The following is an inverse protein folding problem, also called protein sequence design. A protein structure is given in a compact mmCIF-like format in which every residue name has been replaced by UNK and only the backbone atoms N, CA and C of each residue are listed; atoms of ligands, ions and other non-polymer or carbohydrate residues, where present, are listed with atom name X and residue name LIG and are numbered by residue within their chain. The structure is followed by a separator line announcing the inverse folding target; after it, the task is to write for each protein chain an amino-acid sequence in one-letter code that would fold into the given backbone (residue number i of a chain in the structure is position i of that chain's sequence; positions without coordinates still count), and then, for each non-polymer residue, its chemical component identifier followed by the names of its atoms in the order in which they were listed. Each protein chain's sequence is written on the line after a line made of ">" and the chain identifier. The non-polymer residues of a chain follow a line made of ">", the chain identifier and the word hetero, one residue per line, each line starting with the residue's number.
data_IF_074814217140
#
_entry.id   IF_074814217140
#
_cell.length_a   1.000
_cell.length_b   1.000
_cell.length_c   1.000
_cell.angle_alpha   90.00
_cell.angle_beta   90.00
_cell.angle_gamma   90.00
#
_symmetry.space_group_name_H-M   'P 1'
#
loop_
_entity.id
_entity.type
_entity.pdbx_description
1 polymer ?
#
# COMPACT_ATOMS: atom_id res chain seq x y z
N UNK A 1 -58.34 40.19 26.81
CA UNK A 1 -57.23 40.94 27.22
C UNK A 1 -56.10 41.34 26.57
N UNK A 2 -55.40 41.49 25.64
CA UNK A 2 -54.45 42.58 24.95
C UNK A 2 -53.05 42.22 26.08
N UNK A 3 -51.41 42.41 25.23
CA UNK A 3 -51.25 42.79 24.10
C UNK A 3 -49.78 42.38 24.27
N UNK A 4 -49.01 41.43 22.84
CA UNK A 4 -48.42 42.45 21.87
C UNK A 4 -46.78 43.19 22.73
N UNK A 5 -45.84 42.80 22.38
CA UNK A 5 -44.90 42.76 21.25
C UNK A 5 -44.43 44.22 21.54
N UNK A 6 -42.90 44.52 21.07
CA UNK A 6 -42.50 45.70 20.28
C UNK A 6 -41.21 46.89 21.14
N UNK A 7 -40.06 46.56 20.92
CA UNK A 7 -38.87 46.39 19.72
C UNK A 7 -38.50 47.66 20.68
N UNK A 8 -36.93 48.05 20.22
CA UNK A 8 -36.54 48.92 19.61
C UNK A 8 -34.85 49.46 20.16
N UNK A 9 -33.58 49.45 19.22
CA UNK A 9 -33.55 49.86 17.75
C UNK A 9 -32.13 49.09 17.26
N UNK A 10 -32.07 49.22 16.21
CA UNK A 10 -31.01 49.98 15.26
C UNK A 10 -29.50 49.18 14.87
N UNK A 11 -29.67 48.61 13.04
CA UNK A 11 -28.98 48.83 12.00
C UNK A 11 -27.55 48.27 12.46
N UNK A 12 -26.70 47.77 10.68
CA UNK A 12 -27.47 47.66 9.65
C UNK A 12 -26.00 46.67 8.84
N UNK A 13 -26.30 45.75 8.29
CA UNK A 13 -25.73 45.26 7.04
C UNK A 13 -24.63 46.04 6.45
N UNK A 14 -23.40 44.74 6.17
CA UNK A 14 -23.20 44.50 4.94
C UNK A 14 -21.72 43.62 4.90
N UNK A 15 -21.34 43.14 3.91
CA UNK A 15 -20.15 43.00 3.47
C UNK A 15 -18.81 43.74 3.08
N UNK A 16 -17.93 43.10 3.51
CA UNK A 16 -16.53 43.60 2.12
C UNK A 16 -15.96 42.47 2.02
N UNK A 17 -15.61 41.93 0.59
CA UNK A 17 -15.50 42.07 -0.20
C UNK A 17 -13.57 42.15 -0.85
N UNK A 18 -12.96 42.09 -1.49
CA UNK A 18 -11.92 42.17 -2.02
C UNK A 18 -11.49 43.35 -2.52
N UNK A 19 -9.85 44.00 -2.71
CA UNK A 19 -8.66 43.94 -3.42
C UNK A 19 -7.62 44.18 -3.28
N UNK A 20 -6.59 44.06 -3.75
CA UNK A 20 -5.16 44.25 -4.45
C UNK A 20 -4.89 46.08 -4.23
N UNK A 21 -3.58 46.05 -3.72
CA UNK A 21 -2.31 46.37 -4.87
C UNK A 21 -1.01 46.75 -3.65
N UNK A 22 -0.07 46.49 -4.83
CA UNK A 22 1.37 47.66 -4.82
C UNK A 22 1.75 47.81 -3.27
N UNK A 23 3.32 46.82 -3.36
CA UNK A 23 4.29 47.85 -3.37
C UNK A 23 5.50 47.17 -3.78
N UNK A 24 6.00 47.77 -5.07
CA UNK A 24 7.41 47.54 -5.80
C UNK A 24 7.86 48.23 -4.75
N UNK A 25 9.59 47.60 -4.08
CA UNK A 25 10.73 48.03 -4.03
C UNK A 25 11.64 47.30 -3.25
N UNK A 26 13.00 47.04 -3.80
CA UNK A 26 13.82 46.96 -4.84
C UNK A 26 14.84 46.35 -4.47
N UNK A 27 15.53 45.99 -5.64
CA UNK A 27 16.61 45.33 -6.01
C UNK A 27 17.98 46.61 -5.83
N UNK A 28 18.89 46.14 -4.99
CA UNK A 28 20.05 47.01 -5.21
C UNK A 28 21.23 45.98 -4.52
N UNK A 29 22.09 45.72 -5.02
CA UNK A 29 23.92 45.17 -5.52
C UNK A 29 24.07 45.97 -4.00
N UNK A 30 24.74 44.97 -3.25
CA UNK A 30 26.30 45.23 -3.08
C UNK A 30 27.11 43.94 -2.66
N UNK A 31 27.70 43.86 -3.58
CA UNK A 31 29.07 43.04 -3.94
C UNK A 31 30.29 44.02 -3.38
N UNK A 32 30.91 44.04 -2.27
CA UNK A 32 32.41 44.20 -2.25
C UNK A 32 32.55 44.12 -0.78
N UNK A 33 33.47 42.92 -0.29
CA UNK A 33 34.52 42.25 0.52
C UNK A 33 35.41 41.06 0.17
N UNK A 34 36.82 41.40 0.70
CA UNK A 34 37.78 40.27 -0.30
C UNK A 34 37.99 39.12 0.51
N UNK A 35 37.68 38.04 -0.33
CA UNK A 35 38.81 36.73 -0.24
C UNK A 35 39.87 36.94 -0.14
N UNK A 36 40.59 36.53 0.84
CA UNK A 36 41.82 36.17 1.35
C UNK A 36 42.04 34.66 0.58
N UNK A 37 43.20 34.78 -0.05
CA UNK A 37 43.83 34.13 -0.72
C UNK A 37 44.54 33.47 0.09
N UNK A 38 45.23 32.27 0.07
CA UNK A 38 45.94 31.47 1.37
C UNK A 38 46.85 30.44 -0.08
N UNK A 39 48.03 30.92 -0.33
CA UNK A 39 48.72 30.20 -1.15
C UNK A 39 48.91 28.33 -0.87
N UNK A 40 49.15 27.33 -1.30
CA UNK A 40 49.16 26.41 -1.11
C UNK A 40 50.92 25.82 -0.53
N UNK A 41 51.11 24.94 0.14
CA UNK A 41 52.12 24.38 0.23
C UNK A 41 52.68 23.21 -0.68
N UNK A 42 53.85 23.43 -1.16
CA UNK A 42 54.66 22.88 -2.07
C UNK A 42 55.17 21.22 -1.26
N UNK A 43 55.58 20.40 -1.94
CA UNK A 43 56.65 19.26 -2.22
C UNK A 43 55.89 17.75 -1.02
N UNK A 44 55.71 16.82 -2.31
CA UNK A 44 56.21 15.57 -2.02
C UNK A 44 57.60 14.94 -2.18
N UNK A 45 57.49 14.19 -1.37
CA UNK A 45 58.81 13.32 -1.61
C UNK A 45 58.71 12.09 -2.40
N UNK A 46 59.44 11.23 -2.88
CA UNK A 46 59.58 9.96 -4.11
C UNK A 46 59.70 8.75 -2.75
N UNK A 47 59.29 7.48 -3.72
CA UNK A 47 59.70 6.58 -3.10
C UNK A 47 60.49 6.01 -3.45
N UNK A 48 62.09 5.29 -2.55
CA UNK A 48 62.55 4.68 -2.84
C UNK A 48 63.86 4.07 -1.78
N UNK A 49 63.50 2.33 -1.56
CA UNK A 49 64.12 1.72 -0.81
C UNK A 49 64.80 1.65 0.53
N UNK A 50 64.45 0.85 1.09
CA UNK A 50 65.75 -0.47 1.86
C UNK A 50 64.17 -0.99 3.56
N UNK A 51 64.38 -2.27 2.45
CA UNK A 51 64.73 -3.40 3.78
C UNK A 51 65.27 -3.99 4.38
N UNK A 52 65.59 -3.89 5.87
CA UNK A 52 65.98 -4.74 6.43
C UNK A 52 65.63 -5.04 7.68
N UNK A 53 65.14 -5.52 8.39
CA UNK A 53 64.88 -6.59 9.85
C UNK A 53 65.06 -5.55 11.09
N UNK A 54 64.81 -6.13 11.70
CA UNK A 54 65.14 -6.84 13.32
C UNK A 54 63.84 -6.68 14.64
N UNK A 55 63.47 -7.97 14.97
CA UNK A 55 63.33 -8.48 16.12
C UNK A 55 62.08 -7.84 17.22
N UNK A 56 61.12 -8.32 17.44
CA UNK A 56 60.35 -9.07 18.68
C UNK A 56 60.43 -7.81 19.88
N UNK A 57 59.07 -7.68 20.19
CA UNK A 57 58.67 -7.99 21.65
C UNK A 57 56.74 -7.05 21.68
N UNK A 58 56.24 -8.59 21.83
CA UNK A 58 54.81 -7.70 22.41
C UNK A 58 55.08 -7.08 23.94
N UNK A 59 53.74 -6.27 23.80
CA UNK A 59 52.91 -7.05 24.88
C UNK A 59 51.36 -6.98 24.86
N UNK A 60 50.74 -8.07 25.33
CA UNK A 60 49.55 -8.51 25.43
C UNK A 60 48.06 -7.27 25.91
N UNK A 61 47.22 -7.43 25.39
CA UNK A 61 46.36 -6.68 26.15
C UNK A 61 45.27 -8.18 26.29
N UNK A 62 44.73 -7.78 27.77
CA UNK A 62 43.82 -9.08 28.37
C UNK A 62 42.71 -9.09 27.04
N UNK A 63 42.26 -10.33 26.46
CA UNK A 63 40.94 -10.81 26.43
C UNK A 63 40.26 -11.54 27.59
N UNK A 64 39.07 -10.93 28.02
CA UNK A 64 38.38 -11.85 29.12
C UNK A 64 37.63 -12.42 28.68
N UNK A 65 37.29 -13.79 28.89
CA UNK A 65 36.63 -14.72 28.15
C UNK A 65 35.25 -14.46 28.96
N UNK A 66 34.55 -14.02 28.02
CA UNK A 66 32.77 -14.28 28.32
C UNK A 66 31.94 -15.02 28.56
N UNK A 67 31.09 -15.65 29.82
CA UNK A 67 31.39 -17.33 30.71
C UNK A 67 29.89 -17.64 29.58
N UNK A 68 30.09 -18.54 28.68
CA UNK A 68 28.78 -19.25 28.35
C UNK A 68 27.64 -19.37 29.26
N UNK A 69 26.93 -18.30 28.77
CA UNK A 69 25.35 -18.03 29.11
C UNK A 69 24.57 -19.62 28.43
N UNK A 70 24.60 -20.61 29.16
CA UNK A 70 23.39 -22.07 29.09
C UNK A 70 22.10 -21.45 29.15
N UNK A 71 21.74 -21.34 27.81
CA UNK A 71 20.10 -21.32 27.31
C UNK A 71 19.40 -22.39 28.56
N UNK A 72 18.58 -21.96 29.20
CA UNK A 72 17.81 -22.65 30.07
C UNK A 72 16.65 -22.60 29.16
N UNK A 73 15.77 -23.86 29.09
CA UNK A 73 14.81 -24.14 28.71
C UNK A 73 13.80 -24.01 29.21
N UNK A 74 12.69 -23.17 29.23
CA UNK A 74 11.44 -22.92 29.89
C UNK A 74 10.06 -24.02 29.51
N UNK A 75 10.60 -25.11 29.73
CA UNK A 75 9.49 -25.86 29.25
C UNK A 75 9.42 -27.16 30.36
N UNK A 76 8.33 -26.66 31.40
CA UNK A 76 8.28 -28.32 32.23
C UNK A 76 6.27 -28.11 32.29
N UNK A 77 6.16 -29.92 32.00
CA UNK A 77 4.94 -30.12 31.96
C UNK A 77 4.11 -30.15 33.08
N UNK A 78 3.07 -29.84 33.68
CA UNK A 78 2.40 -30.27 34.96
C UNK A 78 1.17 -30.98 34.85
N UNK A 79 1.35 -31.99 35.36
CA UNK A 79 -0.01 -32.95 35.19
C UNK A 79 -0.60 -32.91 36.22
N UNK A 80 -2.00 -32.70 35.94
CA UNK A 80 -3.09 -33.91 36.41
C UNK A 80 -3.83 -33.15 37.61
N UNK A 81 -4.68 -32.27 37.89
CA UNK A 81 -5.94 -32.47 38.57
C UNK A 81 -7.49 -32.38 38.22
N UNK A 82 -7.57 -33.18 37.89
CA UNK A 82 -9.01 -33.88 37.93
C UNK A 82 -10.53 -32.72 38.37
N UNK A 83 -11.30 -32.42 37.76
CA UNK A 83 -12.22 -31.89 38.45
C UNK A 83 -13.47 -32.05 37.51
N UNK A 84 -14.42 -33.24 38.30
CA UNK A 84 -15.30 -33.94 37.88
C UNK A 84 -16.26 -32.67 38.09
N UNK A 85 -16.82 -32.45 36.81
CA UNK A 85 -18.35 -31.80 36.40
C UNK A 85 -19.26 -32.84 36.23
N UNK A 86 -20.18 -33.40 37.13
CA UNK A 86 -21.22 -34.12 37.20
C UNK A 86 -22.23 -33.96 36.48
N UNK A 87 -23.15 -34.50 34.69
CA UNK A 87 -24.13 -34.31 34.41
C UNK A 87 -24.94 -35.14 35.20
N UNK A 88 -26.28 -34.26 35.32
CA UNK A 88 -27.61 -34.85 35.74
C UNK A 88 -28.94 -34.21 35.57
N UNK A 89 -29.67 -35.21 35.02
CA UNK A 89 -31.02 -34.87 34.10
C UNK A 89 -31.73 -34.01 35.03
N UNK A 90 -32.92 -33.23 34.31
CA UNK A 90 -34.07 -32.72 34.65
C UNK A 90 -35.05 -32.63 33.78
N UNK A 91 -35.94 -33.14 33.41
CA UNK A 91 -37.17 -32.86 32.36
C UNK A 91 -37.52 -31.73 33.18
N UNK A 92 -38.36 -30.96 32.34
CA UNK A 92 -39.93 -30.74 32.67
C UNK A 92 -40.69 -30.05 31.56
N UNK A 93 -41.77 -30.56 31.42
CA UNK A 93 -43.10 -30.01 30.35
C UNK A 93 -42.70 -28.95 30.34
N UNK A 94 -44.01 -28.69 29.08
CA UNK A 94 -44.86 -27.42 28.64
C UNK A 94 -45.19 -26.34 29.48
N UNK A 95 -45.46 -25.32 28.42
CA UNK A 95 -46.51 -24.18 29.04
C UNK A 95 -46.51 -23.49 27.52
N UNK A 96 -47.45 -24.03 26.90
CA UNK A 96 -47.98 -22.88 25.92
C UNK A 96 -48.86 -22.20 27.00
N UNK A 97 -48.37 -20.30 25.91
CA UNK A 97 -49.11 -19.52 25.82
C UNK A 97 -49.08 -18.62 24.55
N UNK A 98 -50.58 -18.70 24.07
CA UNK A 98 -51.06 -17.72 23.26
C UNK A 98 -51.08 -16.28 23.48
N UNK A 99 -50.21 -15.55 22.55
CA UNK A 99 -50.48 -13.91 22.18
C UNK A 99 -50.37 -13.76 20.33
N UNK A 100 -52.11 -13.92 20.71
CA UNK A 100 -51.85 -13.08 19.11
C UNK A 100 -51.46 -11.75 19.48
N UNK A 101 -50.95 -11.65 18.52
CA UNK A 101 -50.40 -9.86 18.17
C UNK A 101 -50.60 -10.08 16.56
N UNK A 102 -51.65 -9.68 15.93
CA UNK A 102 -51.83 -8.86 14.82
C UNK A 102 -50.89 -7.63 14.84
N UNK A 103 -49.87 -7.81 14.14
CA UNK A 103 -48.99 -6.67 13.62
C UNK A 103 -48.56 -6.90 12.67
N UNK A 104 -49.45 -6.45 11.34
CA UNK A 104 -49.03 -6.04 10.13
C UNK A 104 -47.29 -5.67 10.22
N UNK A 105 -45.89 -6.88 9.54
CA UNK A 105 -44.81 -6.66 9.58
C UNK A 105 -44.55 -5.67 8.79
N UNK A 106 -44.53 -4.24 8.46
CA UNK A 106 -42.99 -3.88 8.35
C UNK A 106 -42.03 -4.13 8.01
N UNK A 107 -41.79 -4.78 7.17
CA UNK A 107 -40.13 -4.84 6.36
C UNK A 107 -40.00 -3.57 5.97
N UNK A 108 -38.83 -3.36 6.91
CA UNK A 108 -37.68 -2.35 6.69
C UNK A 108 -37.35 -2.75 5.22
N UNK A 109 -37.72 -1.90 3.97
CA UNK A 109 -37.54 -2.18 2.59
C UNK A 109 -36.06 -1.77 2.91
N UNK A 110 -35.01 -2.70 2.76
CA UNK A 110 -33.52 -2.65 2.62
C UNK A 110 -33.40 -2.33 0.94
N UNK A 111 -33.10 -0.91 1.41
CA UNK A 111 -32.80 -0.15 0.34
C UNK A 111 -30.84 -1.03 -0.50
N UNK A 112 -31.51 -1.71 -1.97
CA UNK A 112 -30.18 -2.08 -2.45
C UNK A 112 -29.25 -0.60 -2.53
N UNK A 113 -28.09 -0.59 -2.03
CA UNK A 113 -27.07 0.53 -2.33
C UNK A 113 -27.02 0.97 -3.27
N UNK A 114 -27.56 1.81 -3.97
CA UNK A 114 -27.93 2.67 -5.20
C UNK A 114 -26.29 2.31 -6.09
N UNK A 115 -26.40 1.25 -7.48
CA UNK A 115 -25.03 0.47 -7.70
C UNK A 115 -24.74 2.35 -9.04
N UNK A 116 -23.31 2.24 -8.36
CA UNK A 116 -22.78 4.09 -8.89
C UNK A 116 -23.18 3.54 -10.28
N UNK A 117 -23.99 4.64 -11.14
CA UNK A 117 -24.03 4.95 -12.69
C UNK A 117 -22.24 4.73 -13.54
N UNK A 118 -22.42 3.65 -14.33
CA UNK A 118 -21.37 3.30 -15.21
C UNK A 118 -21.11 4.44 -16.24
N UNK A 119 -21.43 5.42 -16.49
CA UNK A 119 -20.87 6.71 -17.10
C UNK A 119 -20.21 7.44 -15.62
N UNK A 120 -19.72 7.09 -14.50
CA UNK A 120 -18.98 7.57 -13.63
C UNK A 120 -17.69 7.15 -13.60
N UNK A 121 -17.28 6.01 -14.33
CA UNK A 121 -15.80 5.44 -14.48
C UNK A 121 -15.29 5.44 -16.10
N UNK A 122 -14.35 5.51 -16.23
CA UNK A 122 -13.54 5.47 -17.49
C UNK A 122 -13.61 4.47 -18.58
N UNK A 123 -13.58 4.28 -19.13
CA UNK A 123 -13.30 3.02 -20.27
C UNK A 123 -12.04 2.40 -19.68
N UNK A 124 -12.06 0.70 -19.93
CA UNK A 124 -10.72 0.02 -20.19
C UNK A 124 -9.69 0.78 -21.06
N UNK A 125 -10.10 0.64 -22.51
CA UNK A 125 -9.09 1.52 -23.35
C UNK A 125 -8.68 2.48 -23.06
N UNK A 126 -9.14 3.51 -22.84
CA UNK A 126 -8.70 4.49 -22.12
C UNK A 126 -7.84 4.42 -20.54
N UNK A 127 -8.24 3.83 -19.72
CA UNK A 127 -7.50 3.33 -18.18
C UNK A 127 -5.98 2.51 -19.02
N UNK A 128 -5.90 1.83 -19.91
CA UNK A 128 -4.81 0.97 -20.70
C UNK A 128 -4.24 2.48 -21.06
N UNK A 129 -4.79 3.09 -21.65
CA UNK A 129 -3.43 4.38 -22.67
C UNK A 129 -2.75 5.14 -21.44
N UNK A 130 -3.54 5.51 -20.66
CA UNK A 130 -3.10 6.07 -19.24
C UNK A 130 -1.81 5.31 -18.35
N UNK A 131 -2.28 3.75 -18.32
CA UNK A 131 -1.32 3.45 -17.61
C UNK A 131 -0.15 2.80 -18.48
N UNK A 132 -0.38 3.14 -19.94
CA UNK A 132 0.83 2.85 -20.83
C UNK A 132 1.72 3.94 -20.62
N UNK A 133 0.71 5.02 -20.72
CA UNK A 133 1.84 6.18 -20.34
C UNK A 133 2.02 6.42 -19.29
N UNK A 134 2.45 5.67 -18.48
CA UNK A 134 3.18 5.39 -17.11
C UNK A 134 2.08 6.23 -15.92
N UNK A 135 0.67 6.73 -16.08
CA UNK A 135 0.29 7.07 -15.14
C UNK A 135 -0.31 6.12 -14.00
N UNK A 136 -1.02 6.83 -12.71
CA UNK A 136 -1.71 5.79 -12.09
C UNK A 136 -2.77 5.38 -12.50
N UNK A 137 -3.45 4.67 -11.83
CA UNK A 137 -4.97 4.06 -12.19
C UNK A 137 -5.60 4.33 -10.64
N UNK A 138 -6.99 3.99 -10.72
CA UNK A 138 -7.76 4.01 -9.72
C UNK A 138 -8.29 3.27 -9.81
N UNK A 139 -8.39 1.90 -9.35
CA UNK A 139 -9.01 0.33 -9.50
C UNK A 139 -9.81 0.17 -8.81
N UNK A 140 -11.19 0.20 -8.94
CA UNK A 140 -12.02 -0.64 -7.60
C UNK A 140 -12.37 -2.12 -8.19
N UNK A 141 -12.52 -2.99 -6.83
CA UNK A 141 -12.77 -4.58 -6.56
C UNK A 141 -14.35 -4.49 -6.68
N UNK A 142 -14.87 -5.89 -6.39
CA UNK A 142 -16.85 -5.50 -6.17
C UNK A 142 -16.74 -5.77 -4.62
N UNK A 143 -17.84 -4.61 -4.58
CA UNK A 143 -18.51 -4.64 -3.40
C UNK A 143 -18.65 -5.74 -2.64
N UNK A 144 -18.74 -6.69 -2.71
CA UNK A 144 -18.81 -8.02 -1.81
C UNK A 144 -17.74 -8.68 -1.92
N UNK A 145 -16.17 -8.09 -2.67
CA UNK A 145 -15.20 -8.61 -2.05
C UNK A 145 -13.88 -7.78 -0.95
N UNK A 146 -13.44 -6.45 -1.13
CA UNK A 146 -12.67 -5.99 -0.48
C UNK A 146 -13.35 -4.60 -0.51
N UNK A 147 -13.91 -4.07 -1.48
CA UNK A 147 -15.17 -2.83 -1.81
C UNK A 147 -14.34 -1.69 -1.97
N UNK A 148 -12.88 -2.18 -2.12
CA UNK A 148 -11.68 -0.98 -2.00
C UNK A 148 -11.55 -0.58 -3.06
N UNK A 149 -10.23 0.68 -3.11
CA UNK A 149 -9.69 1.11 -4.59
C UNK A 149 -8.13 0.97 -4.48
N UNK A 150 -7.85 0.69 -5.30
CA UNK A 150 -6.18 0.59 -5.33
C UNK A 150 -5.63 1.86 -6.35
N UNK A 151 -4.53 2.46 -6.03
CA UNK A 151 -3.92 3.59 -6.71
C UNK A 151 -2.39 2.19 -7.56
N UNK A 152 -2.83 1.65 -8.84
CA UNK A 152 -2.38 1.03 -9.81
C UNK A 152 -1.88 1.47 -10.63
N UNK A 153 -0.09 1.11 -11.01
CA UNK A 153 0.71 1.70 -11.70
C UNK A 153 2.05 0.53 -12.02
N UNK A 154 2.35 0.75 -13.45
CA UNK A 154 3.78 -0.07 -14.23
C UNK A 154 4.79 0.29 -13.01
N UNK A 155 5.40 -0.64 -12.82
CA UNK A 155 6.90 -0.91 -11.51
C UNK A 155 7.94 0.22 -12.52
N UNK A 156 8.22 -0.31 -14.10
CA UNK A 156 8.94 0.29 -14.62
C UNK A 156 8.62 2.04 -14.74
N UNK A 157 7.29 2.39 -14.02
CA UNK A 157 7.36 4.21 -14.15
C UNK A 157 7.58 4.77 -13.16
N UNK A 158 7.50 4.00 -12.00
CA UNK A 158 7.50 4.29 -10.70
C UNK A 158 8.72 4.77 -10.45
N UNK A 159 8.20 7.23 -10.05
CA UNK A 159 9.13 7.59 -9.87
C UNK A 159 9.39 7.90 -8.21
N UNK A 160 10.51 8.90 -7.99
CA UNK A 160 10.03 9.13 -6.18
C UNK A 160 9.32 10.23 -6.01
N UNK A 161 8.74 10.58 -6.55
CA UNK A 161 7.83 11.31 -6.57
C UNK A 161 6.31 10.34 -6.55
N UNK A 162 6.05 10.59 -7.33
CA UNK A 162 5.35 8.83 -7.75
C UNK A 162 5.15 8.42 -6.53
N UNK A 163 5.64 7.28 -6.32
CA UNK A 163 6.28 6.33 -4.85
C UNK A 163 5.41 7.45 -3.68
N UNK A 164 6.08 9.08 -3.60
CA UNK A 164 5.59 9.98 -2.54
C UNK A 164 4.40 10.05 -2.38
N UNK A 165 3.88 10.16 -3.47
CA UNK A 165 2.35 10.60 -3.74
C UNK A 165 1.79 9.29 -3.23
N UNK A 166 1.80 8.00 -3.86
CA UNK A 166 1.28 6.50 -3.35
C UNK A 166 1.67 6.57 -1.65
N UNK A 167 2.97 6.67 -1.25
CA UNK A 167 2.41 6.33 0.35
C UNK A 167 2.07 7.29 1.06
N UNK A 168 1.56 8.68 0.30
CA UNK A 168 0.99 10.15 0.90
C UNK A 168 -0.44 9.49 1.00
N UNK A 169 -1.09 8.84 0.36
CA UNK A 169 -2.85 8.46 -0.12
C UNK A 169 -3.14 7.16 -0.54
N UNK A 170 -2.26 6.14 0.69
CA UNK A 170 -2.73 4.80 0.77
C UNK A 170 -2.01 4.10 2.21
N UNK A 171 -2.35 3.42 2.22
CA UNK A 171 -2.29 2.42 3.65
C UNK A 171 -0.71 2.57 3.81
N UNK A 172 0.46 2.88 2.96
CA UNK A 172 1.55 2.94 2.73
C UNK A 172 2.46 1.79 2.79
N UNK A 173 1.40 0.48 2.59
CA UNK A 173 1.84 -1.09 2.61
C UNK A 173 1.94 -1.57 1.54
N UNK A 174 2.77 -0.84 0.33
CA UNK A 174 3.29 -0.60 -0.82
C UNK A 174 3.44 -2.26 -1.49
N UNK A 175 2.74 -2.67 -2.54
CA UNK A 175 3.01 -3.87 -2.43
C UNK A 175 3.01 -3.66 -4.06
N UNK A 176 3.66 -4.70 -4.89
CA UNK A 176 4.61 -5.06 -5.88
C UNK A 176 3.46 -6.76 -7.01
N UNK A 177 2.31 -6.49 -7.56
CA UNK A 177 2.17 -7.39 -8.09
C UNK A 177 3.04 -8.26 -9.61
N UNK A 178 3.64 -9.48 -9.70
CA UNK A 178 4.44 -9.98 -10.51
C UNK A 178 3.23 -10.86 -10.91
N UNK A 179 3.75 -10.73 -12.47
CA UNK A 179 3.71 -12.60 -13.42
C UNK A 179 4.27 -13.54 -12.30
N UNK A 180 3.49 -15.03 -12.56
CA UNK A 180 4.36 -16.06 -12.06
C UNK A 180 5.91 -16.12 -12.13
N UNK A 181 6.02 -16.21 -13.69
CA UNK A 181 7.29 -16.20 -14.29
C UNK A 181 8.34 -15.00 -13.66
N UNK A 182 8.07 -13.97 -13.50
CA UNK A 182 8.84 -13.38 -12.51
C UNK A 182 9.41 -13.60 -11.42
N UNK A 183 8.22 -14.03 -10.30
CA UNK A 183 8.26 -14.69 -9.21
C UNK A 183 9.70 -15.69 -9.04
N UNK A 184 9.28 -16.58 -9.90
CA UNK A 184 9.84 -17.40 -10.16
C UNK A 184 11.58 -17.25 -10.55
N UNK A 185 11.71 -16.69 -11.98
CA UNK A 185 12.63 -16.17 -12.37
C UNK A 185 13.32 -15.17 -11.12
N UNK A 186 13.23 -14.40 -10.43
CA UNK A 186 13.80 -13.93 -9.30
C UNK A 186 13.97 -14.34 -7.76
N UNK A 187 13.55 -15.57 -8.23
CA UNK A 187 13.51 -16.18 -6.61
C UNK A 187 12.65 -15.76 -5.54
N UNK A 188 11.44 -15.61 -5.76
CA UNK A 188 10.56 -14.92 -4.68
C UNK A 188 9.51 -16.08 -4.07
N UNK A 189 9.89 -16.89 -3.02
CA UNK A 189 9.23 -17.49 -2.67
C UNK A 189 8.10 -16.95 -1.78
N UNK A 190 6.86 -17.96 -1.91
CA UNK A 190 5.62 -17.31 -0.77
C UNK A 190 6.08 -16.80 0.42
N UNK A 191 5.97 -16.12 1.03
CA UNK A 191 5.94 -15.82 2.39
C UNK A 191 6.09 -16.75 3.45
N UNK A 192 5.10 -17.40 3.44
CA UNK A 192 4.37 -18.58 4.31
C UNK A 192 3.98 -19.59 3.20
N UNK A 193 4.10 -20.80 3.73
CA UNK A 193 3.85 -22.17 3.31
C UNK A 193 2.34 -22.52 2.97
N UNK A 194 2.09 -22.01 4.84
CA UNK A 194 0.20 -22.10 4.12
C UNK A 194 -0.70 -20.56 4.47
N UNK A 195 -0.67 -20.65 3.72
CA UNK A 195 -1.66 -18.89 3.89
C UNK A 195 -3.04 -19.27 4.21
N UNK A 196 -2.99 -18.42 5.60
CA UNK A 196 -4.42 -18.19 6.23
C UNK A 196 -4.97 -16.87 5.67
N UNK A 197 -4.61 -15.87 5.11
CA UNK A 197 -5.12 -14.78 4.19
C UNK A 197 -6.79 -15.34 3.66
N UNK A 198 -7.99 -15.04 4.00
CA UNK A 198 -9.46 -15.50 3.20
C UNK A 198 -9.13 -15.22 2.01
N UNK A 199 -8.50 -14.06 1.36
CA UNK A 199 -8.50 -13.70 0.31
C UNK A 199 -7.17 -14.80 -0.99
N UNK A 200 -6.63 -15.24 0.18
CA UNK A 200 -5.40 -15.80 -0.73
C UNK A 200 -4.30 -15.14 -1.03
N UNK A 201 -4.19 -13.63 -0.42
CA UNK A 201 -2.84 -12.52 -1.63
C UNK A 201 -2.16 -13.00 -0.89
N UNK A 202 -1.26 -13.04 -2.37
CA UNK A 202 -0.31 -14.37 -2.74
C UNK A 202 1.13 -13.46 -2.25
N UNK A 203 1.53 -12.72 -1.09
CA UNK A 203 2.57 -12.51 -0.69
C UNK A 203 3.70 -13.13 -1.13
N UNK A 204 4.93 -13.15 -1.55
CA UNK A 204 6.27 -13.39 -1.73
C UNK A 204 7.11 -12.94 -0.17
N UNK A 205 8.23 -13.08 -0.35
CA UNK A 205 8.86 -13.05 0.75
C UNK A 205 9.42 -10.98 0.27
N UNK A 206 9.51 -10.39 1.57
CA UNK A 206 9.50 -8.82 1.23
C UNK A 206 11.31 -8.37 0.31
N UNK A 207 11.36 -7.47 -0.29
CA UNK A 207 12.18 -6.57 -1.25
C UNK A 207 13.14 -5.31 -0.94
N UNK A 208 14.21 -5.47 -0.39
CA UNK A 208 14.42 -4.02 -1.19
C UNK A 208 15.56 -4.07 -2.52
N UNK A 209 16.01 -3.44 -3.26
CA UNK A 209 16.77 -3.22 -4.31
C UNK A 209 18.09 -3.36 -3.37
N UNK A 210 19.04 -4.31 -4.21
CA UNK A 210 20.48 -4.26 -3.42
C UNK A 210 21.51 -3.14 -4.10
N UNK A 211 20.87 -2.45 -4.89
CA UNK A 211 21.72 -1.09 -5.10
C UNK A 211 22.28 -0.37 -4.23
N UNK A 212 23.78 -0.08 -4.70
CA UNK A 212 24.63 0.75 -3.41
C UNK A 212 24.03 2.05 -3.16
N UNK A 213 23.24 2.89 -3.86
CA UNK A 213 22.77 3.59 -3.19
C UNK A 213 21.36 3.78 -2.38
N UNK A 214 20.27 2.43 -2.03
CA UNK A 214 19.53 2.11 -1.25
C UNK A 214 20.48 2.34 0.12
N UNK A 215 19.60 2.44 0.97
CA UNK A 215 19.93 3.53 2.42
C UNK A 215 19.25 2.33 3.06
N UNK A 216 18.28 2.91 3.67
CA UNK A 216 17.06 1.69 4.61
C UNK A 216 16.35 1.26 3.85
N UNK A 217 16.09 1.55 2.88
CA UNK A 217 14.94 0.86 2.13
C UNK A 217 13.57 1.42 1.92
N UNK A 218 13.57 2.29 3.08
CA UNK A 218 11.66 2.20 3.13
C UNK A 218 11.32 3.73 2.37
N UNK A 219 12.21 4.42 2.22
CA UNK A 219 11.85 6.07 1.77
C UNK A 219 11.42 5.55 0.32
N UNK A 220 10.52 6.73 -0.42
CA UNK A 220 10.34 6.86 -1.55
C UNK A 220 11.10 6.56 -2.86
N UNK A 221 11.83 7.13 -2.50
CA UNK A 221 13.10 6.48 -3.45
C UNK A 221 13.34 5.22 -3.02
N UNK A 222 13.75 4.86 -2.56
CA UNK A 222 14.51 3.43 -2.55
C UNK A 222 13.31 2.36 -2.50
N UNK A 223 12.15 2.53 -2.05
CA UNK A 223 10.79 1.65 -2.62
C UNK A 223 10.49 1.52 -4.08
N UNK A 224 10.93 2.78 -4.76
CA UNK A 224 10.38 3.18 -5.61
C UNK A 224 11.76 2.96 -7.10
N UNK A 225 12.51 2.61 -6.59
CA UNK A 225 14.04 1.90 -6.65
C UNK A 225 13.22 0.30 -6.75
N UNK A 226 12.92 -0.10 -5.64
CA UNK A 226 13.14 -1.66 -5.62
C UNK A 226 11.96 -1.82 -6.61
N UNK A 227 10.37 -1.16 -6.74
CA UNK A 227 9.73 -1.34 -7.85
C UNK A 227 10.61 -1.50 -9.13
N UNK A 228 11.21 -0.33 -9.43
CA UNK A 228 11.61 -0.50 -10.99
C UNK A 228 12.76 -1.87 -11.46
N UNK A 229 13.66 -1.72 -10.47
CA UNK A 229 14.62 -3.30 -10.44
C UNK A 229 13.32 -4.50 -10.35
N UNK A 230 12.70 -4.47 -9.76
CA UNK A 230 11.71 -5.35 -9.96
C UNK A 230 10.50 -5.50 -11.73
N UNK A 231 11.17 -5.04 -12.32
CA UNK A 231 9.98 -4.84 -13.63
C UNK A 231 11.65 -4.63 -14.42
N UNK A 232 12.93 -4.56 -14.27
CA UNK A 232 14.04 -4.89 -15.20
C UNK A 232 14.62 -5.76 -16.05
N UNK A 233 14.20 -6.13 -17.04
CA UNK A 233 14.43 -7.12 -17.72
C UNK A 233 15.92 -7.51 -17.50
N UNK A 234 16.71 -7.30 -16.89
CA UNK A 234 18.29 -7.72 -16.46
C UNK A 234 18.29 -8.21 -14.71
N UNK A 235 17.17 -8.15 -14.38
CA UNK A 235 17.10 -8.01 -12.86
C UNK A 235 17.29 -9.87 -12.70
N UNK A 236 18.05 -9.93 -11.28
CA UNK A 236 18.21 -11.47 -11.04
C UNK A 236 18.09 -11.38 -9.92
N UNK A 237 18.26 -12.89 -9.32
CA UNK A 237 17.61 -13.03 -7.52
C UNK A 237 18.99 -11.88 -7.10
N UNK A 238 19.96 -11.86 -7.34
CA UNK A 238 20.90 -11.13 -6.47
C UNK A 238 20.95 -9.47 -6.26
N UNK A 239 19.52 -8.86 -7.38
CA UNK A 239 19.55 -7.88 -7.50
C UNK A 239 18.91 -7.21 -6.04
N UNK A 240 18.56 -8.58 -5.26
CA UNK A 240 17.29 -7.84 -3.74
C UNK A 240 18.39 -8.02 -3.14
N UNK A 241 17.51 -7.80 -1.77
CA UNK A 241 17.52 -7.75 -0.52
C UNK A 241 16.97 -8.68 0.00
N UNK A 242 16.99 -9.20 0.81
CA UNK A 242 15.50 -10.16 1.62
C UNK A 242 15.72 -10.01 3.27
N UNK A 243 15.28 -10.21 3.96
CA UNK A 243 13.62 -9.12 3.79
C UNK A 243 13.89 -7.66 3.21
N UNK A 244 12.70 -7.07 3.13
CA UNK A 244 13.16 -5.33 2.75
C UNK A 244 11.50 -5.12 2.52
N UNK A 245 11.36 -3.73 1.79
CA UNK A 245 9.87 -2.68 2.67
C UNK A 245 9.35 -3.06 1.44
N UNK A 246 9.34 -3.59 0.48
CA UNK A 246 7.95 -4.14 -1.16
C UNK A 246 7.85 -4.71 -0.85
N UNK A 247 6.34 -5.48 -1.18
CA UNK A 247 5.58 -6.61 -0.80
C UNK A 247 5.26 -7.19 -2.19
N UNK A 248 6.45 -8.03 -3.08
CA UNK A 248 6.26 -8.64 -3.96
C UNK A 248 4.94 -9.36 -3.81
N UNK A 249 3.75 -9.13 -4.98
CA UNK A 249 2.43 -10.55 -4.92
C UNK A 249 2.42 -11.19 -6.24
N UNK A 250 2.26 -12.74 -5.70
CA UNK A 250 2.40 -13.05 -7.23
C UNK A 250 0.78 -13.33 -7.57
N UNK A 251 0.24 -13.04 -9.03
CA UNK A 251 -0.71 -13.20 -10.00
C UNK A 251 -1.23 -14.67 -9.75
N UNK A 252 -2.57 -15.16 -10.00
CA UNK A 252 -2.76 -16.18 -10.45
C UNK A 252 -2.53 -16.19 -12.34
N UNK A 253 -2.13 -17.30 -12.60
CA UNK A 253 -1.88 -17.63 -13.93
C UNK A 253 -2.96 -17.02 -14.98
N UNK A 254 -4.20 -17.45 -14.49
CA UNK A 254 -5.56 -17.33 -15.44
C UNK A 254 -5.95 -15.62 -14.92
N UNK A 255 -5.05 -14.95 -14.70
CA UNK A 255 -5.02 -13.19 -14.59
C UNK A 255 -6.88 -13.06 -13.85
N UNK A 256 -7.51 -11.70 -14.11
CA UNK A 256 -8.38 -10.88 -13.92
C UNK A 256 -9.46 -12.00 -13.66
N UNK A 257 -9.66 -12.82 -14.83
CA UNK A 257 -10.85 -14.02 -14.83
C UNK A 257 -10.61 -15.16 -13.92
N UNK A 258 -9.51 -15.53 -13.34
CA UNK A 258 -8.98 -16.60 -12.27
C UNK A 258 -9.21 -16.06 -10.79
N UNK A 259 -8.80 -14.67 -10.64
CA UNK A 259 -9.05 -14.17 -9.14
C UNK A 259 -9.35 -12.66 -10.18
N UNK A 260 -10.62 -12.11 -9.44
CA UNK A 260 -10.69 -10.31 -9.56
C UNK A 260 -10.00 -9.96 -8.37
N UNK A 261 -8.80 -9.81 -8.30
CA UNK A 261 -8.13 -9.38 -7.33
C UNK A 261 -7.09 -7.87 -8.09
N UNK A 262 -6.92 -7.05 -7.14
CA UNK A 262 -5.95 -6.32 -7.46
C UNK A 262 -4.45 -6.59 -7.76
N UNK A 263 -4.18 -7.56 -7.36
CA UNK A 263 -2.92 -8.32 -8.06
C UNK A 263 -2.95 -8.35 -9.33
N UNK A 264 -4.20 -9.48 -9.76
CA UNK A 264 -4.67 -10.10 -10.99
C UNK A 264 -4.68 -8.62 -12.17
N UNK A 265 -4.95 -7.54 -11.65
CA UNK A 265 -5.78 -6.38 -12.22
C UNK A 265 -4.73 -5.34 -12.47
N UNK A 266 -3.66 -5.58 -12.33
CA UNK A 266 -2.41 -4.89 -12.02
C UNK A 266 -1.63 -5.59 -13.04
N UNK A 267 -1.38 -6.82 -13.05
CA UNK A 267 -0.69 -7.51 -14.09
C UNK A 267 -1.32 -7.65 -15.58
N UNK A 268 -2.50 -7.35 -15.41
CA UNK A 268 -3.02 -7.75 -16.51
C UNK A 268 -3.32 -6.39 -17.55
N UNK A 269 -3.28 -5.37 -16.72
CA UNK A 269 -2.48 -4.21 -17.10
C UNK A 269 -1.36 -4.05 -17.82
N UNK A 270 -0.43 -4.32 -17.04
CA UNK A 270 0.72 -4.49 -17.65
C UNK A 270 0.70 -4.91 -18.85
N UNK A 271 0.26 -6.65 -18.98
CA UNK A 271 -0.07 -7.07 -20.27
C UNK A 271 -0.69 -6.46 -21.57
N UNK A 272 -2.18 -5.74 -20.93
CA UNK A 272 -2.66 -4.89 -22.23
C UNK A 272 -1.52 -3.32 -22.54
N UNK A 273 -1.04 -2.94 -21.53
CA UNK A 273 -0.34 -1.09 -21.86
C UNK A 273 1.46 -1.82 -22.50
N UNK A 274 1.30 -3.77 -22.54
CA UNK A 274 2.82 -3.89 -23.25
C UNK A 274 3.95 -3.34 -22.42
N UNK A 275 3.73 -3.23 -21.25
CA UNK A 275 4.72 -2.73 -19.95
C UNK A 275 5.46 -4.56 -19.53
N UNK A 276 6.96 -4.06 -18.79
CA UNK A 276 6.85 -5.33 -17.73
C UNK A 276 6.00 -5.86 -16.73
N UNK A 277 5.39 -7.30 -16.87
CA UNK A 277 4.51 -7.34 -15.92
C UNK A 277 4.81 -7.47 -14.32
N UNK A 278 4.91 -6.50 -13.79
CA UNK A 278 5.27 -5.75 -12.64
C UNK A 278 5.03 -4.31 -12.40
N UNK A 279 4.20 -4.84 -11.45
CA UNK A 279 3.58 -3.41 -11.23
C UNK A 279 3.60 -2.92 -9.75
N UNK A 280 3.19 -1.55 -9.37
CA UNK A 280 2.73 -1.32 -8.09
C UNK A 280 1.47 -1.00 -7.67
N UNK A 281 1.02 -1.28 -6.29
CA UNK A 281 -0.54 -0.98 -5.82
C UNK A 281 -0.50 -1.03 -4.57
N UNK A 282 -0.96 -0.21 -3.81
CA UNK A 282 -1.62 0.44 -2.53
C UNK A 282 -3.01 0.95 -2.44
N UNK A 283 -3.64 0.44 -1.60
CA UNK A 283 -4.75 0.34 -1.06
C UNK A 283 -5.65 2.15 -0.59
N UNK A 284 -6.15 2.84 -1.26
CA UNK A 284 -6.87 4.37 -0.62
C UNK A 284 -7.11 4.37 0.12
N UNK A 285 -6.91 4.83 1.51
CA UNK A 285 -7.31 5.24 2.45
C UNK A 285 -8.05 6.09 2.62
N UNK A 286 -9.10 6.60 3.71
CA UNK A 286 -9.92 7.67 3.83
C UNK A 286 -8.86 8.16 5.26
N UNK A 287 -7.72 9.69 4.87
CA UNK A 287 -7.07 9.71 6.14
C UNK A 287 -8.03 10.80 7.14
N UNK A 288 -9.12 10.79 6.96
CA UNK A 288 -10.04 10.94 8.26
C UNK A 288 -9.84 12.35 8.53
N UNK A 289 -10.31 12.68 9.95
CA UNK A 289 -10.69 14.30 10.03
C UNK A 289 -9.51 14.72 11.40
N UNK A 290 -8.42 14.96 10.79
CA UNK A 290 -7.06 15.73 11.99
C UNK A 290 -7.71 15.99 13.34
N UNK A 291 -7.23 15.68 14.56
CA UNK A 291 -8.11 16.36 15.90
C UNK A 291 -6.42 17.47 15.98
N UNK A 292 -6.48 18.71 15.85
CA UNK A 292 -5.08 19.97 16.22
C UNK A 292 -4.82 19.22 17.46
N UNK A 293 -3.43 19.53 17.24
CA UNK A 293 -2.81 19.52 19.02
C UNK A 293 -2.61 17.68 19.43
N UNK A 294 -3.03 16.91 18.72
CA UNK A 294 -3.67 14.98 19.36
C UNK A 294 -2.86 14.15 18.19
N UNK A 295 -2.45 13.09 18.54
CA UNK A 295 -1.39 12.34 17.88
C UNK A 295 -2.90 11.22 17.33
N UNK A 296 -3.73 11.61 17.06
CA UNK A 296 -5.10 11.04 16.47
C UNK A 296 -5.55 11.18 15.46
N UNK A 297 -6.68 10.21 14.64
CA UNK A 297 -6.97 10.51 13.66
C UNK A 297 -8.85 10.11 13.81
N UNK A 298 -9.71 11.25 13.43
CA UNK A 298 -10.96 10.61 13.41
C UNK A 298 -12.09 10.06 12.58
N UNK A 299 -12.60 9.14 12.18
CA UNK A 299 -13.09 8.75 11.19
C UNK A 299 -12.50 8.47 9.58
N UNK A 300 -11.25 7.81 10.55
CA UNK A 300 -9.76 6.90 9.68
C UNK A 300 -10.44 5.79 8.84
N UNK A 301 -10.41 5.39 7.21
CA UNK A 301 -11.25 4.56 6.78
C UNK A 301 -10.45 4.13 5.26
N UNK A 302 -11.54 3.59 4.73
CA UNK A 302 -11.18 3.05 3.55
C UNK A 302 -11.74 3.96 2.62
N UNK A 303 -11.02 4.65 1.43
CA UNK A 303 -11.58 5.29 0.21
C UNK A 303 -13.22 4.32 -0.73
N UNK A 304 -14.26 4.41 -0.88
CA UNK A 304 -15.42 3.30 -1.52
C UNK A 304 -16.27 4.08 -2.31
N UNK A 305 -16.05 3.42 -3.31
CA UNK A 305 -17.37 3.85 -4.02
C UNK A 305 -17.21 5.59 -5.04
N UNK A 306 -18.18 6.39 -4.67
CA UNK A 306 -17.92 7.93 -5.69
C UNK A 306 -16.99 8.34 -4.96
N UNK A 307 -16.70 8.16 -3.49
CA UNK A 307 -15.28 8.79 -3.04
C UNK A 307 -13.96 8.70 -3.56
N UNK A 308 -13.89 7.36 -4.21
CA UNK A 308 -12.62 7.15 -5.33
C UNK A 308 -12.58 7.59 -6.70
N UNK A 309 -13.76 7.58 -7.13
CA UNK A 309 -14.35 8.21 -8.10
C UNK A 309 -13.44 9.71 -8.08
N UNK A 310 -14.04 10.40 -7.06
CA UNK A 310 -13.73 11.70 -6.35
C UNK A 310 -12.42 11.95 -6.81
N UNK A 311 -11.69 11.22 -5.53
CA UNK A 311 -10.31 11.05 -5.66
C UNK A 311 -9.36 11.06 -7.39
N UNK A 312 -9.54 10.24 -7.87
CA UNK A 312 -9.36 9.98 -8.98
C UNK A 312 -9.41 11.62 -10.28
N UNK A 313 -10.80 12.41 -10.12
CA UNK A 313 -10.97 13.52 -10.92
C UNK A 313 -9.74 15.08 -9.91
N UNK A 314 -9.89 14.85 -8.63
CA UNK A 314 -9.16 15.68 -7.99
C UNK A 314 -7.94 15.55 -8.55
N UNK A 315 -7.50 14.38 -8.86
CA UNK A 315 -5.91 14.42 -9.12
C UNK A 315 -5.74 14.52 -10.74
N UNK A 316 -6.84 13.89 -11.51
CA UNK A 316 -6.33 14.06 -12.68
C UNK A 316 -6.28 12.29 -13.49
N UNK A 317 -6.47 11.46 -12.47
CA UNK A 317 -6.91 9.86 -12.61
C UNK A 317 -7.85 9.43 -13.50
N UNK A 318 -7.03 8.42 -14.37
CA UNK A 318 -8.27 7.41 -14.63
C UNK A 318 -8.84 6.20 -13.45
N UNK A 319 -10.03 5.71 -13.49
CA UNK A 319 -10.48 5.58 -12.65
C UNK A 319 -11.90 4.47 -13.10
N UNK A 320 -11.62 3.37 -12.72
CA UNK A 320 -12.15 2.36 -13.79
C UNK A 320 -12.52 0.68 -12.63
N UNK A 321 -12.95 -0.53 -12.81
CA UNK A 321 -13.83 -1.65 -12.21
C UNK A 321 -12.76 -2.90 -12.77
N UNK A 322 -12.50 -3.61 -11.72
CA UNK A 322 -11.93 -4.55 -11.86
C UNK A 322 -13.47 -5.57 -12.91
N UNK A 323 -14.51 -5.52 -12.55
CA UNK A 323 -15.44 -6.25 -13.14
C UNK A 323 -15.57 -5.57 -14.65
N UNK A 324 -15.21 -4.34 -15.33
CA UNK A 324 -15.46 -4.09 -16.77
C UNK A 324 -13.92 -4.36 -17.25
N UNK A 325 -12.62 -4.37 -16.45
CA UNK A 325 -11.19 -4.86 -17.45
C UNK A 325 -11.68 -6.63 -16.92
N UNK A 326 -12.02 -7.42 -16.31
CA UNK A 326 -13.20 -8.26 -16.81
C UNK A 326 -13.21 -9.07 -17.88
N UNK A 327 -14.62 -8.06 -17.93
CA UNK A 327 -15.80 -7.98 -19.15
C UNK A 327 -14.95 -7.52 -20.53
N UNK A 328 -13.99 -7.08 -20.21
CA UNK A 328 -13.11 -6.37 -21.30
C UNK A 328 -12.16 -7.43 -21.90
N UNK A 329 -11.65 -8.11 -21.26
CA UNK A 329 -10.26 -9.57 -21.18
C UNK A 329 -11.26 -10.12 -21.73
N UNK A 330 -12.42 -10.88 -21.61
CA UNK A 330 -13.08 -11.50 -22.07
C UNK A 330 -14.02 -11.36 -23.15
N UNK A 331 -13.85 -10.09 -23.62
CA UNK A 331 -14.14 -9.97 -25.23
C UNK A 331 -13.40 -10.95 -26.04
N UNK A 332 -11.98 -10.30 -25.66
CA UNK A 332 -10.88 -11.40 -26.84
C UNK A 332 -10.84 -12.99 -26.54
N UNK A 333 -10.67 -12.77 -25.12
CA UNK A 333 -10.06 -14.19 -24.86
C UNK A 333 -11.44 -15.69 -24.22
N UNK A 334 -12.83 -15.15 -24.05
CA UNK A 334 -13.80 -15.59 -23.51
C UNK A 334 -13.57 -15.61 -22.00
N UNK A 335 -14.98 -16.14 -21.79
CA UNK A 335 -14.91 -16.51 -20.71
C UNK A 335 -14.35 -17.73 -19.60
N UNK A 336 -13.82 -17.50 -18.74
CA UNK A 336 -12.90 -18.83 -18.01
C UNK A 336 -14.00 -20.03 -17.88
N UNK A 337 -13.66 -20.69 -18.69
CA UNK A 337 -14.60 -21.77 -18.04
C UNK A 337 -14.36 -22.55 -16.50
N UNK A 338 -15.37 -22.36 -15.86
CA UNK A 338 -15.60 -22.69 -14.98
C UNK A 338 -15.74 -24.40 -14.68
N UNK A 339 -14.64 -24.54 -14.45
CA UNK A 339 -14.23 -26.41 -14.38
C UNK A 339 -14.74 -26.63 -12.92
N UNK A 340 -15.99 -27.11 -12.62
CA UNK A 340 -16.41 -27.11 -11.50
C UNK A 340 -15.48 -27.96 -10.41
N UNK A 341 -14.85 -27.46 -9.64
CA UNK A 341 -13.92 -28.11 -8.49
C UNK A 341 -12.86 -28.60 -8.79
N UNK A 342 -11.65 -27.99 -7.92
CA UNK A 342 -10.55 -28.83 -7.47
C UNK A 342 -9.86 -27.92 -6.73
N UNK A 343 -10.41 -28.41 -5.50
CA UNK A 343 -9.82 -28.14 -4.37
C UNK A 343 -8.40 -29.09 -4.06
N UNK A 344 -7.23 -28.33 -4.59
CA UNK A 344 -5.87 -28.85 -5.12
C UNK A 344 -5.07 -27.83 -4.60
N UNK A 345 -3.97 -27.65 -3.40
CA UNK A 345 -3.75 -28.94 -2.73
C UNK A 345 -2.40 -28.47 -2.01
N UNK A 346 -1.63 -28.37 -0.93
CA UNK A 346 -0.82 -28.17 -0.13
C UNK A 346 -0.04 -26.45 -0.51
#
# INVERSE_FOLDING_TARGET
>A
MKGIIVLNNLLLISNCFCLLNNHRIGFRQLIDSPIKKSSPPSSIPSPADAAASVSASEPALLVRPVRDRRIRNYYKPRSNSQVFFNFNHYSCFQAFALLNCSSTTCHPTFKMPATIPQNKFDSIPDSIEAFRNGEFLVVLDDPSRENEADLIIAAEDMTTEKMGFLIRHSSGYVCAPLSPELTKSLDLPQMVPNNQDPRGTAYTISVDSADPSVTTGISARDRALACRTLADPKARPDSFRRPGHVLPLRSRPGGVRQRPGHTEAATEFCRLAGKAQAAAICEIIDDGEETPGQALVQNHGMLRGEDCITFARKWGLKVCTIADLVAYVEKTEGKLESNGAEADGN
#
